data_IF_613869609902
#
_entry.id   IF_613869609902
#
_cell.length_a   1.000
_cell.length_b   1.000
_cell.length_c   1.000
_cell.angle_alpha   90.00
_cell.angle_beta   90.00
_cell.angle_gamma   90.00
#
_symmetry.space_group_name_H-M   'P 1'
#
loop_
_entity.id
_entity.type
_entity.pdbx_description
1 polymer ?
#
# COMPACT_ATOMS: atom_id res chain seq x y z
N UNK A 1 18.41 -5.34 8.60
CA UNK A 1 17.27 -5.49 9.39
C UNK A 1 16.78 -7.10 9.02
N UNK A 2 15.81 -7.45 10.00
CA UNK A 2 15.58 -9.12 10.32
C UNK A 2 13.91 -9.18 9.59
N UNK A 3 13.68 -10.27 8.74
CA UNK A 3 12.41 -10.23 7.97
C UNK A 3 11.50 -10.18 8.76
N UNK A 4 10.55 -9.41 8.44
CA UNK A 4 9.46 -9.42 9.88
C UNK A 4 8.11 -9.62 9.24
N UNK A 5 7.32 -10.51 9.76
CA UNK A 5 5.73 -10.46 8.91
C UNK A 5 5.99 -11.33 7.39
N UNK A 6 5.06 -11.55 6.94
CA UNK A 6 4.54 -12.27 5.80
C UNK A 6 5.04 -14.28 6.32
N UNK A 7 4.69 -14.33 7.03
CA UNK A 7 4.60 -16.05 7.27
C UNK A 7 3.43 -16.45 6.55
N UNK A 8 2.22 -16.02 6.51
CA UNK A 8 0.96 -16.50 5.74
C UNK A 8 1.62 -16.36 4.23
N UNK A 9 2.14 -15.23 3.35
CA UNK A 9 2.81 -15.22 2.08
C UNK A 9 3.84 -16.02 2.11
N UNK A 10 4.16 -16.42 2.87
CA UNK A 10 5.84 -17.28 2.58
C UNK A 10 5.04 -18.77 2.56
N UNK A 11 3.91 -19.02 3.66
CA UNK A 11 3.67 -20.34 3.33
C UNK A 11 2.90 -20.54 2.41
N UNK A 12 2.20 -19.55 1.88
CA UNK A 12 1.31 -20.04 0.45
C UNK A 12 2.23 -20.07 -0.96
N UNK A 13 3.51 -19.52 -0.94
CA UNK A 13 4.31 -19.78 -1.50
C UNK A 13 5.33 -21.22 -1.43
N UNK A 14 5.34 -21.36 -0.44
CA UNK A 14 6.18 -23.12 -0.40
C UNK A 14 4.85 -23.99 -0.64
N UNK A 15 3.72 -23.84 -0.62
CA UNK A 15 2.43 -24.79 -0.87
C UNK A 15 2.29 -24.75 -2.71
N UNK A 16 2.51 -23.29 -2.73
CA UNK A 16 2.67 -23.40 -4.48
C UNK A 16 3.85 -23.89 -4.79
N UNK A 17 4.92 -23.89 -4.36
CA UNK A 17 6.33 -24.41 -4.60
C UNK A 17 6.15 -26.25 -4.88
N UNK A 18 5.30 -26.64 -3.81
CA UNK A 18 5.00 -27.78 -3.60
C UNK A 18 4.05 -28.45 -5.07
N UNK A 19 3.15 -27.86 -4.95
CA UNK A 19 2.23 -27.79 -5.92
C UNK A 19 2.88 -28.29 -7.41
N UNK A 20 4.14 -26.93 -7.70
CA UNK A 20 4.44 -26.90 -9.06
C UNK A 20 5.56 -27.93 -9.08
N UNK A 21 5.85 -28.92 -8.46
CA UNK A 21 6.35 -29.98 -8.74
C UNK A 21 5.41 -31.13 -9.60
N UNK A 22 4.31 -30.67 -9.83
CA UNK A 22 2.91 -31.47 -10.65
C UNK A 22 2.52 -31.13 -11.95
N UNK A 23 2.50 -29.68 -12.31
CA UNK A 23 2.37 -29.09 -13.39
C UNK A 23 3.02 -27.37 -12.79
N UNK A 24 2.87 -26.81 -13.74
CA UNK A 24 3.70 -25.48 -13.48
C UNK A 24 2.45 -24.70 -12.59
N UNK A 25 2.97 -23.85 -11.94
CA UNK A 25 1.85 -22.53 -11.06
C UNK A 25 2.47 -21.35 -11.44
N UNK A 26 1.23 -20.95 -11.58
CA UNK A 26 1.63 -18.76 -11.57
C UNK A 26 1.07 -18.30 -10.69
N UNK A 27 1.99 -17.48 -9.13
CA UNK A 27 1.34 -16.54 -8.50
C UNK A 27 1.97 -15.00 -9.02
N UNK A 28 1.11 -14.43 -8.68
CA UNK A 28 1.17 -12.74 -9.14
C UNK A 28 1.38 -12.16 -7.59
N UNK A 29 2.50 -11.37 -7.74
CA UNK A 29 2.45 -10.48 -6.45
C UNK A 29 2.07 -9.01 -6.90
N UNK A 30 1.31 -8.84 -6.03
CA UNK A 30 1.18 -7.27 -6.38
C UNK A 30 1.19 -6.23 -5.13
N UNK A 31 1.18 -4.90 -5.30
CA UNK A 31 1.21 -4.57 -4.06
C UNK A 31 2.06 -3.00 -4.60
N UNK A 32 2.04 -1.76 -3.71
CA UNK A 32 2.34 -0.56 -4.10
C UNK A 32 4.28 -0.72 -3.94
N UNK A 33 5.42 0.32 -4.47
CA UNK A 33 6.55 0.05 -4.70
C UNK A 33 7.44 0.26 -3.26
N UNK A 34 7.98 -0.63 -2.88
CA UNK A 34 8.73 -0.42 -1.42
C UNK A 34 8.03 -1.12 -0.49
N UNK A 35 7.38 -2.09 -0.78
CA UNK A 35 6.74 -2.85 0.16
C UNK A 35 7.39 -4.10 0.40
N UNK A 36 8.55 -4.42 -0.08
CA UNK A 36 9.03 -5.37 0.33
C UNK A 36 8.65 -6.36 -0.81
N UNK A 37 7.85 -6.89 -2.41
CA UNK A 37 7.37 -7.67 -3.40
C UNK A 37 8.47 -8.37 -3.66
N UNK A 38 10.04 -8.11 -4.14
CA UNK A 38 10.92 -8.43 -4.17
C UNK A 38 11.96 -9.50 -3.50
N UNK A 39 11.75 -8.86 -1.97
CA UNK A 39 12.12 -9.72 -0.95
C UNK A 39 11.73 -10.70 -0.35
N UNK A 40 10.55 -11.07 -0.43
CA UNK A 40 9.26 -11.54 0.06
C UNK A 40 9.70 -13.05 -1.63
N UNK A 41 9.75 -12.68 -3.05
CA UNK A 41 9.81 -13.14 -4.06
C UNK A 41 11.10 -14.30 -3.61
N UNK A 42 12.58 -13.94 -2.96
CA UNK A 42 13.65 -14.26 -3.12
C UNK A 42 13.90 -15.14 -1.51
N UNK A 43 12.96 -15.31 -0.47
CA UNK A 43 13.27 -15.35 0.50
C UNK A 43 12.26 -16.31 1.16
N UNK A 44 11.17 -17.22 0.44
CA UNK A 44 10.25 -18.40 0.74
C UNK A 44 10.63 -19.25 1.08
N UNK A 45 12.18 -20.05 0.83
CA UNK A 45 12.52 -21.50 0.94
C UNK A 45 13.20 -21.76 -0.57
N UNK A 46 13.12 -21.43 -1.22
CA UNK A 46 13.76 -22.01 -2.40
C UNK A 46 14.91 -21.81 -3.36
N UNK A 47 15.88 -22.93 -3.15
CA UNK A 47 16.99 -22.43 -3.69
C UNK A 47 17.93 -21.60 -4.67
N UNK A 48 16.95 -23.03 -5.84
CA UNK A 48 17.26 -22.51 -7.27
C UNK A 48 15.97 -21.13 -7.98
N UNK A 49 16.18 -19.86 -7.53
CA UNK A 49 15.73 -18.86 -8.53
C UNK A 49 16.52 -17.93 -8.88
N UNK A 50 16.04 -18.07 -10.32
CA UNK A 50 16.14 -18.05 -12.17
C UNK A 50 15.44 -16.03 -11.25
N UNK A 51 15.76 -15.10 -11.53
CA UNK A 51 15.27 -13.48 -11.67
C UNK A 51 15.09 -13.04 -12.50
N UNK A 52 14.46 -12.73 -13.49
CA UNK A 52 14.59 -11.39 -14.67
C UNK A 52 13.89 -10.52 -13.77
N UNK A 53 14.60 -9.58 -14.17
CA UNK A 53 14.22 -7.85 -14.01
C UNK A 53 13.98 -7.20 -15.34
N UNK A 54 12.95 -7.00 -15.20
CA UNK A 54 12.15 -6.35 -16.76
C UNK A 54 12.36 -4.91 -16.39
N UNK A 55 13.87 -4.40 -17.14
CA UNK A 55 14.00 -2.72 -16.72
C UNK A 55 13.66 -2.26 -18.07
N UNK A 56 13.60 -0.97 -18.43
CA UNK A 56 13.51 0.04 -19.33
C UNK A 56 14.36 0.29 -20.82
N UNK A 57 13.96 -0.80 -21.27
CA UNK A 57 15.13 -1.11 -22.39
C UNK A 57 14.64 -1.69 -23.40
N UNK A 58 15.42 -1.89 -24.46
CA UNK A 58 14.72 -2.86 -25.72
C UNK A 58 14.75 -4.07 -25.38
N UNK A 59 13.87 -5.24 -25.64
CA UNK A 59 13.55 -6.18 -25.85
C UNK A 59 14.52 -7.29 -26.02
N UNK A 60 15.36 -7.22 -27.38
CA UNK A 60 16.86 -7.62 -27.57
C UNK A 60 17.71 -7.67 -26.52
N UNK A 61 17.78 -6.66 -25.52
CA UNK A 61 18.79 -6.27 -24.25
C UNK A 61 18.54 -6.88 -23.16
N UNK A 62 16.91 -6.98 -23.27
CA UNK A 62 16.26 -7.92 -21.85
C UNK A 62 16.51 -9.58 -22.09
N UNK A 63 16.78 -9.94 -23.58
CA UNK A 63 16.68 -11.23 -23.37
C UNK A 63 18.13 -11.56 -23.20
N UNK A 64 19.16 -10.88 -23.73
CA UNK A 64 20.52 -11.13 -23.41
C UNK A 64 21.00 -11.39 -21.80
N UNK A 65 20.41 -10.21 -21.23
CA UNK A 65 20.44 -10.36 -19.76
C UNK A 65 19.40 -11.98 -19.48
N UNK A 66 18.68 -12.49 -19.66
CA UNK A 66 17.76 -13.39 -19.21
C UNK A 66 18.44 -14.35 -19.77
N UNK A 67 19.30 -14.57 -20.67
CA UNK A 67 20.04 -15.89 -21.46
C UNK A 67 21.09 -15.63 -20.48
N UNK A 68 21.79 -14.66 -19.85
CA UNK A 68 23.37 -14.69 -19.17
C UNK A 68 22.94 -15.20 -17.81
N UNK A 69 21.50 -15.00 -17.31
CA UNK A 69 21.34 -15.27 -16.01
C UNK A 69 20.82 -17.19 -16.17
N UNK A 70 20.17 -17.40 -17.45
CA UNK A 70 19.78 -18.69 -16.98
C UNK A 70 21.13 -19.61 -17.50
N UNK A 71 22.12 -19.15 -17.96
CA UNK A 71 23.39 -20.04 -17.99
C UNK A 71 24.31 -19.73 -16.52
N UNK A 72 24.39 -18.42 -16.32
CA UNK A 72 24.80 -18.74 -14.82
C UNK A 72 24.09 -18.88 -13.53
N UNK A 73 23.10 -19.19 -13.55
CA UNK A 73 21.97 -19.99 -12.53
C UNK A 73 21.52 -21.25 -12.82
N UNK A 74 21.53 -21.72 -13.54
CA UNK A 74 21.48 -23.19 -14.30
C UNK A 74 21.94 -24.09 -14.52
N UNK A 75 23.67 -23.47 -15.25
CA UNK A 75 24.84 -23.87 -16.00
C UNK A 75 23.95 -24.79 -17.34
N UNK A 76 23.52 -23.64 -17.60
CA UNK A 76 22.60 -24.30 -19.17
C UNK A 76 23.36 -23.48 -20.32
N UNK A 77 23.97 -23.93 -21.58
CA UNK A 77 24.04 -22.88 -22.18
C UNK A 77 22.72 -22.79 -23.29
N UNK A 78 22.31 -21.69 -23.24
CA UNK A 78 21.53 -21.27 -24.13
C UNK A 78 21.97 -21.28 -26.04
N UNK A 79 22.05 -22.00 -26.64
CA UNK A 79 22.13 -22.21 -28.33
C UNK A 79 21.26 -21.10 -28.90
N UNK A 80 22.64 -20.28 -29.21
CA UNK A 80 21.90 -18.98 -30.07
C UNK A 80 21.78 -17.52 -29.81
N UNK A 81 21.00 -16.68 -30.35
CA UNK A 81 20.79 -15.64 -29.88
C UNK A 81 19.18 -15.45 -29.77
N UNK A 82 18.70 -15.21 -28.63
CA UNK A 82 17.35 -15.28 -28.11
C UNK A 82 17.04 -13.69 -28.74
N UNK A 83 16.13 -13.64 -29.59
CA UNK A 83 15.31 -12.08 -30.18
C UNK A 83 14.39 -11.61 -29.43
N UNK A 84 13.40 -12.29 -29.10
CA UNK A 84 12.49 -12.14 -27.89
C UNK A 84 11.95 -12.83 -26.89
N UNK A 85 11.68 -12.28 -25.73
CA UNK A 85 11.02 -12.34 -24.77
C UNK A 85 9.90 -13.79 -24.66
N UNK A 86 9.49 -14.46 -25.55
CA UNK A 86 8.98 -15.42 -26.07
C UNK A 86 9.58 -16.57 -26.35
N UNK A 87 10.55 -16.15 -27.02
CA UNK A 87 11.44 -17.47 -26.92
C UNK A 87 12.16 -17.68 -26.18
N UNK A 88 12.49 -17.03 -25.11
CA UNK A 88 12.90 -16.96 -23.39
C UNK A 88 12.26 -17.97 -22.74
N UNK A 89 10.87 -17.42 -22.58
CA UNK A 89 9.97 -17.80 -22.14
C UNK A 89 9.81 -19.23 -22.48
N UNK A 90 9.48 -19.42 -23.43
CA UNK A 90 9.21 -20.98 -24.10
C UNK A 90 10.45 -22.16 -23.57
N UNK A 91 11.83 -21.38 -23.94
CA UNK A 91 13.14 -22.35 -23.13
C UNK A 91 12.94 -22.59 -22.01
N UNK A 92 12.33 -21.54 -20.99
CA UNK A 92 12.30 -22.11 -19.71
C UNK A 92 11.11 -22.76 -19.37
N UNK A 93 10.14 -23.02 -19.97
CA UNK A 93 9.09 -24.23 -19.62
C UNK A 93 9.79 -25.16 -20.34
N UNK A 94 9.81 -25.69 -21.58
CA UNK A 94 10.87 -26.35 -21.96
C UNK A 94 11.54 -27.10 -20.99
N UNK A 95 12.72 -26.70 -20.38
CA UNK A 95 13.72 -26.81 -19.34
C UNK A 95 13.15 -27.32 -17.98
N UNK A 96 12.19 -26.51 -17.27
CA UNK A 96 11.44 -27.28 -16.11
C UNK A 96 10.76 -28.03 -16.01
N UNK A 97 10.63 -28.88 -17.86
CA UNK A 97 9.81 -30.17 -18.05
C UNK A 97 10.69 -31.54 -16.88
N UNK A 98 11.94 -31.14 -17.19
CA UNK A 98 12.99 -32.31 -16.04
C UNK A 98 13.80 -31.89 -14.94
N UNK A 99 13.73 -30.61 -15.26
CA UNK A 99 14.48 -29.63 -13.84
C UNK A 99 13.31 -29.02 -13.16
N UNK A 100 12.74 -29.14 -11.95
CA UNK A 100 11.57 -28.31 -11.84
C UNK A 100 12.71 -26.96 -10.92
N UNK A 101 12.37 -25.52 -11.31
CA UNK A 101 12.86 -24.11 -10.75
C UNK A 101 11.67 -23.48 -10.40
N UNK A 102 12.07 -22.06 -9.70
CA UNK A 102 11.29 -20.89 -9.71
C UNK A 102 12.13 -20.02 -10.81
N UNK A 103 11.25 -19.37 -11.28
CA UNK A 103 11.40 -18.06 -12.09
C UNK A 103 10.42 -17.12 -11.56
N UNK A 104 11.34 -16.11 -11.31
CA UNK A 104 10.55 -14.54 -10.96
C UNK A 104 10.87 -13.41 -11.75
N UNK A 105 9.85 -12.92 -12.10
CA UNK A 105 9.66 -11.67 -13.16
C UNK A 105 9.11 -10.56 -12.72
N UNK A 106 9.84 -9.59 -12.56
CA UNK A 106 10.19 -8.40 -11.26
C UNK A 106 9.88 -7.47 -12.36
N UNK A 107 9.12 -5.96 -12.06
CA UNK A 107 8.73 -5.02 -12.82
C UNK A 107 7.78 -5.39 -13.79
N UNK A 108 7.25 -6.23 -13.91
CA UNK A 108 6.34 -6.90 -15.36
C UNK A 108 6.01 -6.18 -16.05
N UNK A 109 4.98 -5.07 -15.34
CA UNK A 109 4.49 -4.18 -16.08
C UNK A 109 5.05 -3.76 -17.08
N UNK A 110 6.27 -3.37 -16.94
CA UNK A 110 7.38 -3.01 -17.79
C UNK A 110 7.47 -3.22 -19.75
N UNK A 111 6.86 -4.33 -19.29
CA UNK A 111 6.81 -4.98 -21.07
C UNK A 111 5.20 -4.35 -22.03
N UNK A 112 4.85 -3.75 -21.03
CA UNK A 112 3.87 -2.71 -21.65
C UNK A 112 4.42 -2.00 -22.43
N UNK A 113 5.38 -1.73 -22.43
CA UNK A 113 6.50 -0.32 -22.72
C UNK A 113 7.03 -0.81 -23.45
N UNK A 114 7.83 -2.07 -23.55
CA UNK A 114 8.80 -2.46 -24.11
C UNK A 114 8.39 -3.68 -25.21
N UNK A 115 7.28 -4.40 -25.23
CA UNK A 115 6.54 -5.43 -25.91
C UNK A 115 5.25 -5.52 -25.49
N UNK A 116 4.33 -5.10 -26.09
CA UNK A 116 2.83 -6.04 -25.39
C UNK A 116 2.24 -6.76 -25.67
N UNK A 117 2.73 -7.15 -27.12
CA UNK A 117 2.49 -8.67 -27.49
C UNK A 117 3.69 -10.06 -26.57
N UNK A 118 3.95 -9.68 -25.52
CA UNK A 118 4.54 -10.48 -24.19
C UNK A 118 3.41 -10.83 -23.75
N UNK A 119 2.42 -10.09 -23.43
CA UNK A 119 1.55 -10.65 -22.78
C UNK A 119 0.21 -11.78 -23.30
N UNK A 120 0.14 -12.04 -25.21
CA UNK A 120 -0.50 -12.71 -25.48
C UNK A 120 0.77 -14.15 -25.93
N UNK A 121 2.07 -13.83 -26.01
CA UNK A 121 2.95 -14.69 -26.29
C UNK A 121 3.05 -15.47 -24.95
N UNK A 122 2.95 -15.10 -24.07
CA UNK A 122 3.27 -15.91 -22.80
C UNK A 122 2.00 -16.03 -22.28
N UNK A 123 0.51 -16.05 -22.76
CA UNK A 123 -0.54 -16.93 -22.57
C UNK A 123 -0.91 -18.32 -23.36
N UNK A 124 -0.36 -18.15 -24.57
CA UNK A 124 -0.19 -18.95 -25.72
C UNK A 124 0.91 -19.94 -25.04
N UNK A 125 2.20 -19.86 -24.78
CA UNK A 125 2.71 -20.65 -24.36
C UNK A 125 2.11 -21.21 -22.74
N UNK A 126 1.84 -20.74 -22.10
CA UNK A 126 1.31 -21.11 -20.67
C UNK A 126 0.56 -22.09 -20.70
N UNK A 127 -0.81 -21.73 -21.68
CA UNK A 127 -1.94 -22.64 -21.73
C UNK A 127 -1.31 -24.21 -22.86
N UNK A 128 -0.20 -24.10 -23.48
CA UNK A 128 0.32 -24.89 -24.40
C UNK A 128 1.44 -26.23 -23.54
N UNK A 129 1.79 -25.49 -22.27
CA UNK A 129 3.55 -25.69 -21.42
C UNK A 129 2.99 -26.68 -20.07
N UNK A 130 1.69 -25.63 -19.45
CA UNK A 130 1.57 -25.56 -17.98
C UNK A 130 1.60 -27.06 -17.56
N UNK A 131 0.87 -28.33 -18.22
CA UNK A 131 0.32 -29.38 -17.67
C UNK A 131 2.20 -30.58 -17.76
N UNK A 132 3.13 -29.92 -18.76
CA UNK A 132 4.34 -30.25 -18.82
C UNK A 132 5.23 -30.19 -17.90
N UNK A 133 5.62 -28.90 -17.52
CA UNK A 133 6.31 -27.97 -17.33
C UNK A 133 6.09 -28.12 -15.88
N UNK A 134 7.26 -27.78 -15.05
CA UNK A 134 7.41 -27.89 -13.15
C UNK A 134 7.71 -26.58 -12.93
N UNK A 135 7.49 -25.68 -13.97
CA UNK A 135 7.79 -24.37 -13.25
C UNK A 135 6.90 -23.65 -12.25
N UNK A 136 7.29 -22.75 -10.94
CA UNK A 136 6.81 -21.89 -10.48
C UNK A 136 7.29 -20.75 -10.85
N UNK A 137 6.45 -20.12 -11.16
CA UNK A 137 6.54 -18.55 -11.85
C UNK A 137 6.20 -17.93 -11.00
N UNK A 138 6.60 -16.75 -10.50
CA UNK A 138 6.28 -15.58 -9.45
C UNK A 138 6.35 -14.49 -10.63
N UNK A 139 5.50 -13.29 -10.35
CA UNK A 139 5.44 -12.25 -11.21
C UNK A 139 5.29 -11.09 -10.44
N UNK A 140 5.76 -9.99 -10.26
CA UNK A 140 6.02 -8.99 -9.63
C UNK A 140 5.92 -7.73 -10.40
N UNK A 141 5.14 -6.81 -9.68
CA UNK A 141 5.09 -5.58 -10.12
C UNK A 141 4.90 -4.22 -9.29
N UNK A 142 5.63 -3.02 -9.30
CA UNK A 142 5.17 -1.75 -8.29
C UNK A 142 4.13 -0.83 -9.03
N UNK A 143 3.69 -0.90 -10.57
CA UNK A 143 2.83 0.09 -10.89
C UNK A 143 0.97 -0.49 -10.52
N UNK A 144 0.40 -0.80 -9.49
CA UNK A 144 -0.24 -1.56 -9.04
C UNK A 144 -1.86 -1.66 -10.44
N UNK A 145 -1.77 -0.68 -10.54
CA UNK A 145 -3.15 -0.10 -11.56
C UNK A 145 -3.01 -1.28 -13.03
N UNK A 146 -1.48 -1.00 -13.16
CA UNK A 146 -1.05 -2.04 -14.78
C UNK A 146 -0.64 -3.72 -14.26
N UNK A 147 -0.95 -3.72 -13.19
CA UNK A 147 -0.65 -5.33 -12.65
C UNK A 147 -2.36 -5.55 -12.79
N UNK A 148 -3.05 -5.14 -12.17
CA UNK A 148 -4.44 -5.29 -11.71
C UNK A 148 -4.89 -5.11 -13.57
N UNK A 149 -4.78 -4.74 -14.24
CA UNK A 149 -5.21 -4.85 -15.38
C UNK A 149 -4.59 -5.84 -16.25
N UNK A 150 -3.41 -6.09 -16.09
CA UNK A 150 -2.78 -7.58 -17.18
C UNK A 150 -3.38 -8.38 -16.43
N UNK A 151 -3.66 -8.72 -15.03
CA UNK A 151 -4.05 -10.13 -14.53
C UNK A 151 -5.71 -10.26 -13.99
N UNK A 152 -6.46 -8.89 -13.89
CA UNK A 152 -7.74 -9.20 -13.45
C UNK A 152 -8.78 -8.32 -14.35
N UNK A 153 -8.74 -7.87 -15.68
CA UNK A 153 -9.32 -7.59 -16.82
C UNK A 153 -9.35 -8.26 -17.78
N UNK A 154 -10.68 -9.06 -17.84
CA UNK A 154 -11.05 -10.13 -18.53
C UNK A 154 -10.73 -9.67 -20.39
N UNK A 155 -10.42 -8.68 -20.78
CA UNK A 155 -10.50 -8.27 -21.72
C UNK A 155 -8.41 -9.01 -22.09
N UNK A 156 -7.60 -8.71 -21.32
CA UNK A 156 -5.90 -8.85 -21.13
C UNK A 156 -5.89 -10.34 -21.13
N UNK A 157 -4.76 -10.79 -22.07
CA UNK A 157 -3.94 -12.06 -22.19
C UNK A 157 -4.29 -12.80 -21.27
N UNK A 158 -3.80 -12.01 -20.20
CA UNK A 158 -3.05 -13.58 -18.84
C UNK A 158 -4.40 -13.16 -17.50
N UNK A 159 -5.23 -12.91 -18.12
CA UNK A 159 -6.62 -12.97 -17.60
C UNK A 159 -7.02 -14.58 -16.89
N UNK A 160 -7.19 -14.80 -15.67
CA UNK A 160 -7.49 -15.94 -15.55
C UNK A 160 -6.39 -17.42 -15.12
N UNK A 161 -4.80 -16.38 -15.76
CA UNK A 161 -4.28 -17.49 -15.47
C UNK A 161 -3.21 -17.86 -14.63
N UNK A 162 -3.48 -16.93 -13.45
CA UNK A 162 -2.52 -16.80 -12.32
C UNK A 162 -2.95 -18.24 -11.12
N UNK A 163 -2.23 -18.94 -10.57
CA UNK A 163 -3.26 -19.70 -9.65
C UNK A 163 -3.04 -18.66 -8.58
N UNK A 164 -2.62 -18.23 -8.17
CA UNK A 164 -2.55 -17.55 -6.63
C UNK A 164 -2.18 -15.96 -7.43
N UNK A 165 -2.58 -14.86 -6.38
CA UNK A 165 -2.77 -13.74 -6.20
C UNK A 165 -2.57 -13.21 -5.62
N UNK A 166 -1.33 -12.35 -4.66
CA UNK A 166 -0.72 -12.05 -3.84
C UNK A 166 -0.66 -10.54 -3.61
N UNK A 167 -1.49 -9.53 -2.70
CA UNK A 167 -1.57 -8.50 -2.71
C UNK A 167 -1.09 -7.84 -1.18
N UNK A 168 0.59 -7.68 -1.52
CA UNK A 168 1.26 -6.86 -0.26
C UNK A 168 0.77 -6.07 0.23
N UNK A 169 0.77 -5.55 1.61
CA UNK A 169 0.00 -4.64 2.40
C UNK A 169 1.07 -3.92 3.31
N UNK A 170 1.10 -3.20 3.95
CA UNK A 170 2.18 -2.21 4.82
C UNK A 170 1.80 -3.19 5.73
N UNK A 171 2.85 -3.20 6.51
CA UNK A 171 3.09 -3.57 7.92
C UNK A 171 2.15 -3.57 8.49
N UNK A 172 0.97 -4.84 9.53
CA UNK A 172 0.17 -4.22 10.27
C UNK A 172 0.75 -3.45 11.90
N UNK A 173 0.13 -2.87 12.29
CA UNK A 173 0.30 -2.17 13.31
C UNK A 173 0.80 -2.69 14.81
N UNK A 174 0.70 -4.15 15.21
CA UNK A 174 1.42 -4.98 15.87
C UNK A 174 3.00 -4.79 15.84
N UNK A 175 2.99 -5.49 14.24
CA UNK A 175 4.48 -6.12 13.47
C UNK A 175 5.26 -4.77 13.47
N UNK A 176 4.96 -3.02 13.46
CA UNK A 176 5.46 -2.06 13.53
C UNK A 176 6.02 -1.94 14.96
N UNK A 177 5.30 -2.31 16.13
CA UNK A 177 5.34 -2.09 17.31
C UNK A 177 6.62 -2.90 17.66
N UNK A 178 6.13 -4.44 17.40
CA UNK A 178 7.12 -5.27 17.14
C UNK A 178 8.90 -4.57 16.24
N UNK A 179 8.81 -4.41 15.55
CA UNK A 179 9.85 -3.89 15.14
C UNK A 179 10.53 -2.49 15.64
N UNK A 180 9.70 -1.63 16.01
CA UNK A 180 10.25 -0.67 16.50
C UNK A 180 10.91 -1.09 17.95
N UNK A 181 10.29 -1.88 18.65
CA UNK A 181 10.37 -2.74 20.18
C UNK A 181 12.26 -2.76 20.05
N UNK A 182 11.66 -3.85 19.29
CA UNK A 182 13.55 -4.88 18.32
C UNK A 182 14.79 -3.79 18.32
N UNK A 183 14.40 -2.66 17.77
CA UNK A 183 15.34 -1.76 17.69
C UNK A 183 15.75 -0.35 18.82
N UNK A 184 14.68 -0.41 19.51
CA UNK A 184 14.38 0.57 20.38
C UNK A 184 13.50 0.12 21.46
N UNK A 185 14.02 -0.96 22.78
CA UNK A 185 13.01 -1.65 23.79
C UNK A 185 12.29 -0.12 24.55
N UNK A 186 12.83 0.70 24.55
CA UNK A 186 12.65 1.82 25.28
C UNK A 186 11.58 3.36 24.46
N UNK A 187 11.38 2.58 23.95
CA UNK A 187 10.56 4.11 22.58
C UNK A 187 9.25 4.31 23.23
N UNK A 188 8.60 5.50 23.05
CA UNK A 188 7.21 6.18 23.94
C UNK A 188 6.13 6.06 22.38
N UNK A 189 4.75 5.77 22.82
CA UNK A 189 3.83 6.02 21.87
C UNK A 189 3.95 7.52 21.24
N UNK A 190 4.40 8.34 21.40
CA UNK A 190 4.75 8.85 20.50
C UNK A 190 5.91 8.96 19.10
N UNK A 191 6.54 7.74 19.59
CA UNK A 191 7.76 7.55 19.01
C UNK A 191 7.34 6.52 18.04
N UNK A 192 6.22 5.49 17.77
CA UNK A 192 5.29 4.52 17.43
C UNK A 192 4.59 5.67 16.76
N UNK A 193 3.66 6.46 16.90
CA UNK A 193 2.84 7.32 16.18
C UNK A 193 4.05 8.07 15.10
N UNK A 194 5.01 8.33 15.57
CA UNK A 194 5.96 9.15 14.41
C UNK A 194 6.01 8.06 13.72
N UNK A 195 6.86 6.83 13.82
CA UNK A 195 6.91 5.97 12.83
C UNK A 195 5.94 5.41 11.90
N UNK A 196 4.64 5.17 12.49
CA UNK A 196 3.47 4.86 11.68
C UNK A 196 2.83 5.95 11.02
N UNK A 197 3.28 7.26 11.63
CA UNK A 197 2.65 8.98 10.59
C UNK A 197 3.29 8.92 9.36
N UNK A 198 4.73 8.77 9.14
CA UNK A 198 5.67 9.26 8.34
C UNK A 198 5.70 7.59 7.01
N UNK A 199 5.46 6.87 7.98
CA UNK A 199 5.93 5.40 7.33
C UNK A 199 4.22 4.63 6.37
N UNK A 200 3.39 5.14 7.48
CA UNK A 200 2.42 4.05 7.47
C UNK A 200 2.23 2.00 7.56
N UNK A 201 3.87 2.03 8.06
CA UNK A 201 4.10 0.66 7.83
C UNK A 201 4.59 0.15 6.69
N UNK A 202 4.92 1.22 5.28
CA UNK A 202 5.79 0.74 4.30
C UNK A 202 6.98 0.06 4.83
N UNK A 203 7.32 -1.28 4.26
CA UNK A 203 8.53 -1.42 4.65
C UNK A 203 9.93 -1.20 4.56
N UNK A 204 9.89 -0.50 3.49
CA UNK A 204 11.05 -0.24 3.12
C UNK A 204 11.37 1.61 3.43
N UNK A 205 10.34 2.55 3.78
CA UNK A 205 10.91 3.67 4.94
C UNK A 205 10.94 2.75 6.33
N UNK A 206 10.26 1.81 6.72
CA UNK A 206 10.56 1.32 8.35
C UNK A 206 11.98 1.48 8.57
N UNK A 207 12.39 0.57 7.12
CA UNK A 207 13.82 -0.32 7.37
C UNK A 207 15.09 1.54 7.25
N UNK A 208 14.44 2.13 6.49
CA UNK A 208 15.35 3.43 6.10
C UNK A 208 15.58 4.33 7.10
N UNK A 209 14.52 4.98 8.03
CA UNK A 209 14.66 4.78 9.65
C UNK A 209 15.31 3.84 10.64
N UNK A 210 14.92 2.94 10.71
CA UNK A 210 15.09 2.27 11.75
C UNK A 210 16.78 1.62 11.03
N UNK A 211 17.17 1.60 10.59
CA UNK A 211 18.89 0.99 10.30
C UNK A 211 19.54 2.06 10.83
N UNK A 212 19.34 3.26 9.92
CA UNK A 212 20.33 4.54 10.67
C UNK A 212 19.83 5.22 11.96
N UNK A 213 19.32 3.95 13.00
CA UNK A 213 19.28 4.75 14.23
C UNK A 213 18.29 5.67 14.66
N UNK A 214 16.93 6.30 13.85
CA UNK A 214 15.84 6.94 13.65
C UNK A 214 14.75 6.44 14.62
N UNK A 215 15.49 5.78 15.70
CA UNK A 215 13.88 5.38 16.77
C UNK A 215 12.93 6.18 17.56
N UNK A 216 13.56 7.30 17.51
CA UNK A 216 12.61 8.57 18.16
C UNK A 216 12.36 9.79 17.19
N UNK A 217 10.98 10.06 17.90
CA UNK A 217 9.80 11.06 16.91
C UNK A 217 10.86 12.66 16.11
N UNK A 218 11.77 12.71 17.29
CA UNK A 218 12.94 13.77 16.93
C UNK A 218 13.56 13.85 15.99
N UNK A 219 14.27 12.27 16.18
CA UNK A 219 15.08 12.06 15.12
C UNK A 219 14.33 11.45 13.88
N UNK A 220 13.16 11.08 14.04
CA UNK A 220 12.60 10.27 12.85
C UNK A 220 11.97 11.77 12.03
N UNK A 221 11.95 12.54 12.03
CA UNK A 221 11.08 13.60 11.76
C UNK A 221 12.75 14.87 11.27
N UNK A 222 13.81 14.88 11.89
CA UNK A 222 15.04 15.60 11.62
C UNK A 222 15.65 14.63 10.38
N UNK A 223 15.13 13.63 9.96
CA UNK A 223 16.23 12.68 9.27
C UNK A 223 15.64 12.93 8.20
N UNK A 224 13.96 13.31 7.80
CA UNK A 224 12.83 13.66 6.58
C UNK A 224 14.07 14.56 5.86
N UNK A 225 14.51 15.70 6.63
CA UNK A 225 15.06 16.81 5.56
C UNK A 225 16.43 17.34 6.05
N UNK A 226 17.14 15.92 6.18
CA UNK A 226 18.92 15.76 5.74
C UNK A 226 19.22 15.99 4.64
N UNK A 227 20.39 16.30 4.44
CA UNK A 227 20.52 16.39 2.72
C UNK A 227 20.43 15.35 2.11
N UNK A 228 20.07 14.84 1.24
CA UNK A 228 19.61 13.88 0.12
C UNK A 228 19.17 13.15 1.04
N UNK A 229 18.02 13.12 1.90
CA UNK A 229 16.68 12.91 2.17
C UNK A 229 15.92 11.76 0.82
N UNK A 230 16.37 10.26 0.84
CA UNK A 230 15.11 10.38 -0.02
C UNK A 230 13.76 10.40 -0.24
N UNK A 231 12.71 10.91 1.34
CA UNK A 231 11.83 11.23 1.23
C UNK A 231 11.59 12.35 0.59
N UNK A 232 12.21 13.33 0.30
CA UNK A 232 12.04 14.66 -0.33
C UNK A 232 11.15 13.97 -1.62
N UNK A 233 11.76 13.56 -2.45
CA UNK A 233 11.35 13.55 -3.19
C UNK A 233 10.19 12.14 -3.65
N UNK A 234 10.38 11.54 -3.43
CA UNK A 234 10.01 9.67 -3.33
C UNK A 234 8.34 9.80 -3.41
N UNK A 235 7.46 11.13 -2.62
CA UNK A 235 6.29 10.62 -2.77
C UNK A 235 5.92 11.53 -4.67
N UNK A 236 6.91 12.41 -5.24
CA UNK A 236 6.77 12.34 -6.52
C UNK A 236 6.90 11.23 -7.42
N UNK A 237 8.08 10.36 -7.18
CA UNK A 237 8.76 9.61 -8.00
C UNK A 237 7.67 8.81 -7.96
N UNK A 238 6.46 8.28 -6.98
CA UNK A 238 5.39 7.09 -6.80
C UNK A 238 4.44 7.43 -7.75
N UNK A 239 4.34 8.71 -7.24
CA UNK A 239 2.88 9.39 -8.35
C UNK A 239 2.89 9.34 -9.59
N UNK A 240 4.35 10.08 -10.38
CA UNK A 240 4.38 10.09 -11.77
C UNK A 240 4.61 8.66 -12.37
N UNK A 241 5.25 7.82 -11.46
CA UNK A 241 5.03 6.21 -12.19
C UNK A 241 3.85 5.63 -12.44
N UNK A 242 2.97 6.25 -11.86
CA UNK A 242 1.19 5.72 -11.42
C UNK A 242 0.32 6.78 -12.83
N UNK A 243 0.75 8.06 -12.89
CA UNK A 243 -0.18 9.20 -13.13
C UNK A 243 0.51 9.47 -15.05
N UNK A 244 1.54 9.29 -15.18
CA UNK A 244 2.54 9.80 -16.27
C UNK A 244 2.26 11.06 -16.60
N UNK A 245 1.56 11.82 -17.86
CA UNK A 245 1.31 12.63 -18.02
C UNK A 245 0.68 13.77 -17.32
N UNK A 246 -0.65 13.21 -16.95
CA UNK A 246 -1.74 14.05 -16.23
C UNK A 246 -1.77 14.18 -14.93
N UNK A 247 -0.22 13.84 -14.34
CA UNK A 247 -0.05 14.50 -13.32
C UNK A 247 -0.53 15.60 -12.28
N UNK A 248 -0.25 16.59 -13.30
CA UNK A 248 -0.93 17.83 -12.42
C UNK A 248 -2.58 18.11 -11.71
N UNK A 249 -3.13 17.90 -12.26
CA UNK A 249 -4.97 17.49 -12.12
C UNK A 249 -4.73 16.84 -10.90
N UNK A 250 -4.15 15.38 -10.61
CA UNK A 250 -4.05 14.39 -9.60
C UNK A 250 -3.14 14.94 -8.50
N UNK A 251 -2.08 15.88 -8.62
CA UNK A 251 -1.28 16.19 -7.26
C UNK A 251 -2.14 17.90 -6.48
N UNK A 252 -2.89 18.45 -7.59
CA UNK A 252 -3.92 19.34 -7.04
C UNK A 252 -5.19 18.99 -5.74
N UNK A 253 -5.64 17.92 -6.54
CA UNK A 253 -6.89 17.09 -5.86
C UNK A 253 -6.49 16.48 -4.67
N UNK A 254 -5.06 15.41 -4.63
CA UNK A 254 -4.67 14.89 -3.75
C UNK A 254 -4.05 16.11 -2.57
N UNK A 255 -3.60 16.93 -3.05
CA UNK A 255 -3.08 18.50 -1.74
C UNK A 255 -4.15 19.01 -1.13
N UNK A 256 -5.52 19.16 -2.00
CA UNK A 256 -7.08 19.28 -1.06
C UNK A 256 -7.34 18.39 0.00
N UNK A 257 -7.06 16.88 -0.63
CA UNK A 257 -7.64 15.81 0.34
C UNK A 257 -6.42 15.76 1.79
N UNK A 258 -5.32 16.09 1.27
CA UNK A 258 -4.27 15.91 2.33
C UNK A 258 -4.28 16.86 3.26
N UNK A 259 -4.84 18.65 2.72
CA UNK A 259 -5.12 19.31 3.62
C UNK A 259 -6.89 19.37 4.38
N UNK A 260 -7.35 18.32 4.43
CA UNK A 260 -8.16 18.18 4.81
C UNK A 260 -9.24 18.33 4.36
N UNK A 261 -9.70 18.96 3.24
CA UNK A 261 -11.18 18.32 1.79
C UNK A 261 -11.38 17.19 2.12
N UNK A 262 -13.07 17.19 2.65
CA UNK A 262 -13.49 16.11 2.49
C UNK A 262 -14.29 15.68 2.02
N UNK A 263 -15.11 16.85 0.96
CA UNK A 263 -15.74 16.63 -0.19
C UNK A 263 -15.38 17.07 -1.32
N UNK A 264 -16.41 16.44 -2.79
CA UNK A 264 -16.14 16.81 -3.95
C UNK A 264 -16.42 18.39 -4.19
N UNK A 265 -17.64 18.84 -3.54
CA UNK A 265 -17.64 19.87 -3.72
C UNK A 265 -16.79 21.15 -2.68
N UNK A 266 -16.17 20.86 -2.30
CA UNK A 266 -15.02 21.42 -1.24
C UNK A 266 -13.63 21.84 -2.22
N UNK A 267 -13.42 19.71 -2.78
CA UNK A 267 -12.34 20.55 -3.93
C UNK A 267 -12.90 21.00 -5.33
N UNK A 268 -14.07 21.06 -5.70
CA UNK A 268 -14.30 21.49 -6.80
C UNK A 268 -14.65 22.88 -6.75
N UNK A 269 -14.84 23.67 -5.83
CA UNK A 269 -14.29 24.98 -5.64
C UNK A 269 -13.39 25.57 -5.49
N UNK A 270 -12.20 24.87 -4.34
CA UNK A 270 -10.90 24.98 -4.89
C UNK A 270 -10.22 25.56 -5.69
N UNK A 271 -10.52 24.15 -6.60
CA UNK A 271 -9.54 24.00 -7.84
C UNK A 271 -10.32 24.86 -8.99
N UNK A 272 -11.52 24.67 -8.92
CA UNK A 272 -12.41 25.60 -9.94
C UNK A 272 -12.44 24.24 -11.21
N UNK A 273 -12.44 23.16 -10.81
CA UNK A 273 -12.80 22.09 -11.70
C UNK A 273 -14.38 21.35 -12.04
N UNK A 274 -14.77 21.78 -12.93
CA UNK A 274 -15.97 21.44 -13.37
C UNK A 274 -16.25 19.60 -13.62
N UNK A 275 -15.71 19.03 -13.81
CA UNK A 275 -15.66 17.57 -13.68
C UNK A 275 -14.73 17.06 -12.89
N UNK A 276 -15.23 17.13 -11.67
CA UNK A 276 -14.18 16.94 -10.39
C UNK A 276 -14.54 15.24 -9.95
N UNK A 277 -15.62 14.91 -10.41
CA UNK A 277 -16.08 13.48 -10.03
C UNK A 277 -15.49 12.29 -10.98
N UNK A 278 -14.73 12.70 -12.05
CA UNK A 278 -14.26 11.57 -12.91
C UNK A 278 -13.12 11.50 -12.27
N UNK A 279 -12.45 12.69 -12.54
CA UNK A 279 -10.63 12.39 -11.28
C UNK A 279 -11.08 11.76 -9.79
N UNK A 280 -12.30 12.37 -9.18
CA UNK A 280 -12.59 11.67 -8.19
C UNK A 280 -12.92 9.85 -8.38
N UNK A 281 -13.53 9.23 -8.73
CA UNK A 281 -13.32 8.02 -9.10
C UNK A 281 -12.20 7.30 -10.07
N UNK A 282 -11.30 7.69 -10.77
CA UNK A 282 -10.33 7.23 -11.26
C UNK A 282 -9.11 7.26 -9.97
N UNK A 283 -9.11 7.90 -9.22
CA UNK A 283 -8.32 8.25 -7.67
C UNK A 283 -8.53 7.17 -7.26
N UNK A 284 -9.76 6.68 -6.79
CA UNK A 284 -10.22 5.35 -5.78
C UNK A 284 -10.53 4.33 -6.69
N UNK A 285 -11.09 4.08 -7.71
CA UNK A 285 -11.02 3.01 -8.89
C UNK A 285 -9.99 2.24 -9.29
N UNK A 286 -9.39 3.20 -10.10
CA UNK A 286 -8.14 3.12 -10.78
C UNK A 286 -6.47 3.37 -9.75
N UNK A 287 -6.65 4.15 -9.25
CA UNK A 287 -5.36 4.38 -8.53
C UNK A 287 -5.27 3.96 -7.45
N UNK A 288 -6.81 3.56 -6.63
CA UNK A 288 -6.36 3.25 -5.24
C UNK A 288 -5.99 3.76 -4.37
N UNK A 289 -5.80 5.56 -4.98
CA UNK A 289 -4.84 6.51 -3.87
C UNK A 289 -5.83 7.75 -2.98
N UNK A 290 -7.06 6.92 -3.39
CA UNK A 290 -8.15 7.46 -2.07
C UNK A 290 -9.63 6.36 -1.87
N UNK A 291 -10.13 6.64 -0.95
CA UNK A 291 -11.42 6.15 -0.86
C UNK A 291 -12.63 6.91 -0.18
N UNK A 292 -13.92 6.73 -0.95
CA UNK A 292 -14.84 6.85 -0.02
C UNK A 292 -14.90 6.40 0.97
N UNK A 293 -15.73 7.16 2.26
CA UNK A 293 -15.99 6.84 3.48
C UNK A 293 -17.33 7.82 3.40
N UNK A 294 -18.17 6.52 4.84
CA UNK A 294 -19.24 7.21 5.02
C UNK A 294 -20.12 6.97 6.37
N UNK A 295 -20.44 8.25 6.91
CA UNK A 295 -21.25 7.27 8.56
C UNK A 295 -21.47 5.66 8.36
N UNK A 296 -20.66 5.23 9.83
CA UNK A 296 -21.09 3.92 9.49
C UNK A 296 -23.02 3.27 9.91
N UNK A 297 -23.29 2.69 8.84
CA UNK A 297 -24.34 2.35 8.55
C UNK A 297 -25.13 2.69 7.60
N UNK A 298 -24.74 4.08 7.12
CA UNK A 298 -24.86 5.05 6.02
C UNK A 298 -25.72 4.64 4.94
N UNK A 299 -26.45 4.43 4.49
CA UNK A 299 -27.37 3.97 3.58
C UNK A 299 -26.20 4.39 1.84
N UNK A 300 -26.16 3.74 1.01
CA UNK A 300 -25.36 3.87 -0.15
C UNK A 300 -25.64 4.74 -0.46
N UNK A 301 -26.85 5.35 -0.98
CA UNK A 301 -27.89 6.70 -1.36
C UNK A 301 -26.85 7.82 -0.57
N UNK A 302 -26.32 7.75 0.60
CA UNK A 302 -25.94 8.73 1.28
C UNK A 302 -25.17 9.89 0.71
N UNK A 303 -26.12 11.57 1.14
CA UNK A 303 -25.07 12.26 0.16
C UNK A 303 -24.00 12.76 1.46
N UNK A 304 -23.40 11.95 2.41
CA UNK A 304 -23.00 12.27 3.11
C UNK A 304 -21.27 12.05 2.95
N UNK A 305 -21.31 11.71 1.78
CA UNK A 305 -19.92 10.86 1.40
C UNK A 305 -18.62 12.06 1.44
N UNK A 306 -17.37 11.54 2.30
CA UNK A 306 -16.20 12.34 2.20
C UNK A 306 -15.04 11.38 1.32
N UNK A 307 -14.04 12.09 1.30
CA UNK A 307 -12.70 11.05 0.21
C UNK A 307 -11.70 11.54 1.32
N UNK A 308 -11.00 10.64 1.58
CA UNK A 308 -9.72 10.52 2.04
C UNK A 308 -8.33 10.10 1.18
N UNK A 309 -7.33 10.03 1.45
CA UNK A 309 -6.13 9.87 1.12
C UNK A 309 -5.52 8.27 1.88
N UNK A 310 -5.55 7.47 1.18
CA UNK A 310 -5.32 5.83 1.98
C UNK A 310 -3.85 5.90 2.61
N UNK A 311 -2.74 6.54 1.81
CA UNK A 311 -1.08 6.30 2.23
C UNK A 311 -1.01 7.41 3.00
N UNK A 312 -0.64 6.90 4.54
CA UNK A 312 -0.35 7.69 5.32
C UNK A 312 1.32 8.49 5.07
N UNK A 313 2.31 8.27 4.48
CA UNK A 313 3.08 8.78 3.70
C UNK A 313 2.91 9.54 2.60
N UNK A 314 2.06 9.64 2.02
CA UNK A 314 1.58 10.34 0.91
C UNK A 314 1.09 11.85 1.47
N UNK A 315 0.05 11.38 2.35
CA UNK A 315 -0.42 12.48 3.51
C UNK A 315 0.54 13.55 4.17
N UNK A 316 1.67 12.46 4.41
CA UNK A 316 2.85 13.73 5.11
C UNK A 316 3.51 14.24 4.29
N UNK A 317 3.49 13.75 2.98
CA UNK A 317 4.44 14.27 1.87
C UNK A 317 3.93 15.31 0.94
N UNK A 318 2.27 15.43 1.09
CA UNK A 318 1.29 16.62 -0.03
C UNK A 318 1.47 17.92 1.37
N UNK A 319 1.34 17.52 2.93
CA UNK A 319 1.53 18.43 3.79
C UNK A 319 2.53 18.81 3.66
N UNK A 320 3.87 18.47 4.00
CA UNK A 320 4.44 19.01 4.00
C UNK A 320 5.64 19.32 3.18
N UNK A 321 5.91 18.25 1.72
CA UNK A 321 7.10 18.84 0.85
C UNK A 321 6.53 19.35 -0.14
N UNK A 322 5.20 18.89 -0.55
CA UNK A 322 4.73 19.11 -1.80
C UNK A 322 4.06 20.61 -1.22
N UNK A 323 3.68 21.06 -0.24
CA UNK A 323 2.68 22.17 0.12
C UNK A 323 4.12 23.38 0.37
N UNK A 324 5.05 22.80 0.48
CA UNK A 324 6.45 23.75 1.02
C UNK A 324 7.21 23.41 -0.01
N UNK A 325 7.20 23.41 -1.46
CA UNK A 325 7.84 22.84 -2.65
C UNK A 325 9.04 23.94 -3.01
N UNK A 326 8.84 25.07 -2.73
CA UNK A 326 9.60 26.19 -2.54
C UNK A 326 10.63 25.94 -1.84
N UNK A 327 10.93 25.97 -0.59
CA UNK A 327 11.49 25.12 0.63
C UNK A 327 12.78 24.13 -0.14
N UNK A 328 11.92 23.15 -0.74
CA UNK A 328 12.59 22.03 -1.14
C UNK A 328 13.64 22.59 -2.28
N UNK A 329 13.33 23.32 -3.00
CA UNK A 329 14.04 24.14 -4.20
C UNK A 329 14.98 24.39 -4.29
N UNK A 330 14.90 25.48 -3.17
CA UNK A 330 15.97 26.27 -2.96
C UNK A 330 16.91 25.73 -1.84
N UNK A 331 16.67 24.64 -1.32
CA UNK A 331 17.58 23.88 -0.54
C UNK A 331 17.22 24.18 0.92
N UNK A 332 16.51 24.99 1.71
CA UNK A 332 16.29 25.77 2.37
C UNK A 332 15.33 24.41 3.55
N UNK A 333 16.22 23.41 3.34
CA UNK A 333 16.19 22.16 4.12
C UNK A 333 15.04 22.34 6.05
N UNK A 334 16.86 22.73 6.13
CA UNK A 334 16.47 23.20 7.93
C UNK A 334 14.95 24.38 8.13
N UNK A 335 14.45 24.85 7.35
CA UNK A 335 13.48 25.77 7.69
C UNK A 335 12.25 24.88 7.24
N UNK A 336 12.35 24.34 6.43
CA UNK A 336 11.14 22.84 6.00
C UNK A 336 11.33 22.12 7.48
N UNK A 337 12.62 21.51 8.60
CA UNK A 337 12.51 20.93 9.64
C UNK A 337 11.86 21.41 10.58
N UNK A 338 12.18 22.31 10.77
CA UNK A 338 11.21 23.79 11.37
C UNK A 338 9.96 23.59 11.35
N UNK A 339 9.41 23.95 10.08
CA UNK A 339 8.19 23.75 9.90
C UNK A 339 7.06 22.66 10.28
N UNK A 340 7.92 21.37 9.89
CA UNK A 340 7.90 20.05 10.00
C UNK A 340 7.53 19.55 11.61
N UNK A 341 8.40 19.90 12.54
CA UNK A 341 8.46 19.84 13.94
C UNK A 341 7.17 20.94 14.71
N UNK A 342 7.39 21.77 14.33
CA UNK A 342 6.43 22.96 14.51
C UNK A 342 4.65 22.47 14.35
N UNK A 343 4.18 22.03 13.18
CA UNK A 343 3.01 21.56 12.99
C UNK A 343 2.67 20.45 12.57
N UNK A 344 3.66 19.08 12.89
CA UNK A 344 3.69 17.98 13.32
C UNK A 344 2.62 17.44 14.01
N UNK A 345 2.32 18.64 15.29
CA UNK A 345 1.09 17.95 16.32
C UNK A 345 0.33 18.08 15.98
N UNK A 346 -0.32 19.37 15.21
CA UNK A 346 -1.28 19.35 13.74
C UNK A 346 -2.09 17.59 12.78
N UNK A 347 -0.83 17.44 12.72
CA UNK A 347 -0.68 15.96 11.81
C UNK A 347 -1.10 14.70 12.52
N UNK A 348 -0.98 14.53 14.02
CA UNK A 348 -0.40 13.62 14.78
C UNK A 348 -2.09 12.72 15.47
N UNK A 349 -2.84 14.05 15.08
CA UNK A 349 -4.21 13.81 15.61
C UNK A 349 -5.08 12.90 14.78
N UNK A 350 -5.02 13.29 13.46
CA UNK A 350 -5.63 12.32 12.38
C UNK A 350 -4.57 11.04 12.30
N UNK A 351 -3.46 11.03 12.41
CA UNK A 351 -2.66 10.10 12.10
C UNK A 351 -3.46 8.50 13.41
N UNK A 352 -3.10 9.23 14.78
CA UNK A 352 -3.98 8.59 15.83
C UNK A 352 -4.79 7.91 15.37
N UNK A 353 -6.04 8.42 15.14
CA UNK A 353 -7.78 8.39 14.41
C UNK A 353 -7.48 7.06 13.32
N UNK A 354 -6.32 7.46 12.66
CA UNK A 354 -6.20 6.34 11.49
C UNK A 354 -5.09 4.92 12.19
N UNK A 355 -4.26 5.21 12.78
CA UNK A 355 -3.62 4.02 13.56
C UNK A 355 -4.63 3.27 14.13
N UNK A 356 -5.69 3.41 14.83
CA UNK A 356 -6.35 3.25 15.93
C UNK A 356 -7.99 2.22 14.92
N UNK A 357 -7.98 3.33 13.83
CA UNK A 357 -9.07 2.40 13.13
C UNK A 357 -8.68 1.31 12.71
N UNK A 358 -7.14 1.26 11.61
CA UNK A 358 -6.44 0.23 11.25
C UNK A 358 -6.30 -0.96 12.04
N UNK A 359 -5.72 -0.80 13.48
CA UNK A 359 -5.42 -1.55 14.44
C UNK A 359 -6.78 -2.50 14.48
N UNK A 360 -8.12 -2.21 14.62
CA UNK A 360 -9.30 -2.59 14.76
C UNK A 360 -9.87 -3.39 13.62
N UNK A 361 -9.65 -2.80 12.28
CA UNK A 361 -9.49 -3.34 10.92
C UNK A 361 -8.85 -4.86 11.07
N UNK A 362 -7.30 -4.89 11.48
CA UNK A 362 -6.32 -5.74 11.57
C UNK A 362 -6.96 -7.15 11.81
N UNK A 363 -7.57 -6.79 13.16
CA UNK A 363 -8.46 -7.81 13.85
C UNK A 363 -9.32 -8.66 12.99
N UNK A 364 -9.88 -8.19 11.87
CA UNK A 364 -10.62 -9.09 11.38
C UNK A 364 -12.20 -9.55 11.72
N UNK A 365 -12.13 -8.66 12.70
CA UNK A 365 -13.87 -9.20 13.08
C UNK A 365 -14.49 -7.93 13.22
N UNK A 366 -13.70 -7.49 13.25
CA UNK A 366 -14.97 -5.52 13.58
C UNK A 366 -15.28 -4.85 12.57
N UNK A 367 -16.32 -4.60 12.13
CA UNK A 367 -16.55 -3.49 11.03
C UNK A 367 -16.65 -2.15 11.80
N UNK A 368 -15.48 -1.09 11.39
CA UNK A 368 -14.84 -0.03 11.62
C UNK A 368 -14.99 0.87 11.12
N UNK A 369 -15.30 2.04 11.62
CA UNK A 369 -16.19 3.50 10.94
C UNK A 369 -15.96 4.71 11.69
N UNK A 370 -16.54 5.52 11.19
CA UNK A 370 -16.96 7.25 12.08
C UNK A 370 -18.54 6.85 11.87
N UNK A 371 -18.53 8.35 12.68
CA UNK A 371 -20.17 8.84 12.53
C UNK A 371 -20.27 10.30 12.41
N UNK A 372 -21.14 11.17 11.52
CA UNK A 372 -21.35 12.11 12.21
C UNK A 372 -23.13 12.74 11.46
N UNK A 373 -23.71 13.88 12.12
CA UNK A 373 -24.58 13.94 11.76
C UNK A 373 -24.52 14.73 10.28
N UNK A 374 -26.23 14.95 9.97
CA UNK A 374 -25.77 15.76 8.47
C UNK A 374 -25.48 17.01 8.37
N UNK A 375 -25.72 17.71 9.32
CA UNK A 375 -24.92 18.79 9.33
C UNK A 375 -22.72 19.23 9.98
N UNK A 376 -22.84 17.94 10.35
CA UNK A 376 -20.81 17.67 10.37
C UNK A 376 -20.68 18.37 11.63
N UNK A 377 -21.68 18.71 12.62
CA UNK A 377 -21.56 19.03 14.14
C UNK A 377 -21.00 18.17 14.79
N UNK A 378 -21.68 17.31 14.92
CA UNK A 378 -21.51 15.93 16.25
C UNK A 378 -20.46 15.07 15.01
N UNK A 379 -19.16 14.75 15.24
CA UNK A 379 -18.86 14.24 14.67
C UNK A 379 -17.91 12.83 15.85
N UNK A 380 -18.33 11.62 15.58
CA UNK A 380 -17.03 10.71 16.38
C UNK A 380 -16.38 9.66 15.43
N UNK A 381 -15.65 10.07 15.94
CA UNK A 381 -13.93 9.46 15.94
C UNK A 381 -13.97 8.01 15.15
N UNK A 382 -14.37 7.44 16.24
CA UNK A 382 -14.01 5.72 16.01
C UNK A 382 -14.99 5.30 16.75
N UNK A 383 -16.20 4.09 15.46
CA UNK A 383 -16.88 3.37 15.85
C UNK A 383 -16.68 1.79 15.43
N UNK A 384 -16.33 0.85 16.39
CA UNK A 384 -16.42 -0.61 16.10
C UNK A 384 -17.21 -1.62 16.64
N UNK A 385 -17.63 -2.31 15.65
CA UNK A 385 -18.69 -2.87 15.84
C UNK A 385 -18.92 -4.23 15.52
N UNK A 386 -18.94 -5.02 16.98
CA UNK A 386 -19.05 -6.83 16.65
C UNK A 386 -20.23 -7.20 15.75
N UNK A 387 -20.34 -7.89 15.00
CA UNK A 387 -21.71 -7.81 14.47
C UNK A 387 -22.33 -9.14 15.01
N UNK A 388 -21.67 -9.91 15.47
CA UNK A 388 -21.64 -11.38 15.81
C UNK A 388 -21.95 -11.13 17.54
N UNK A 389 -20.89 -10.33 18.43
CA UNK A 389 -21.39 -10.14 19.60
C UNK A 389 -22.29 -9.51 20.08
N UNK A 390 -22.75 -8.64 19.05
CA UNK A 390 -23.93 -7.54 19.13
C UNK A 390 -23.40 -6.24 20.04
N UNK A 391 -22.05 -6.24 19.78
CA UNK A 391 -21.55 -4.93 21.01
C UNK A 391 -20.75 -3.96 19.65
N UNK A 392 -20.67 -2.47 20.86
CA UNK A 392 -20.54 -1.74 19.64
C UNK A 392 -19.36 -0.52 20.61
N UNK A 393 -18.37 -0.34 20.24
CA UNK A 393 -17.70 0.35 20.92
C UNK A 393 -17.27 1.23 20.03
N UNK A 394 -17.48 2.92 21.46
CA UNK A 394 -17.66 4.33 20.55
C UNK A 394 -16.49 5.15 21.27
N UNK A 395 -15.76 5.60 20.05
CA UNK A 395 -14.38 6.52 21.34
C UNK A 395 -13.98 7.38 20.41
N UNK A 396 -13.89 8.45 21.97
CA UNK A 396 -13.26 9.88 21.30
C UNK A 396 -12.22 9.56 21.48
N UNK A 397 -10.95 10.43 20.44
CA UNK A 397 -9.73 10.72 20.59
C UNK A 397 -9.14 11.81 20.86
N UNK A 398 -8.32 11.45 21.86
CA UNK A 398 -7.64 12.30 22.53
C UNK A 398 -6.16 12.43 22.76
N UNK A 399 -5.54 13.86 22.62
CA UNK A 399 -4.10 13.75 22.65
C UNK A 399 -3.46 13.57 24.12
N UNK A 400 -4.24 13.34 24.66
CA UNK A 400 -4.14 13.80 26.27
C UNK A 400 -5.57 13.80 27.36
N UNK A 401 -5.43 12.73 28.64
CA UNK A 401 -6.60 12.58 29.20
C UNK A 401 -7.39 14.02 29.86
N UNK A 402 -6.73 15.30 30.06
CA UNK A 402 -7.19 16.26 30.71
C UNK A 402 -8.61 17.05 29.46
N UNK A 403 -8.74 16.34 28.07
CA UNK A 403 -9.88 16.85 27.50
C UNK A 403 -10.97 16.22 27.29
N UNK A 404 -10.80 14.72 27.68
CA UNK A 404 -12.32 13.95 27.53
C UNK A 404 -13.19 14.70 28.61
N UNK A 405 -14.55 14.95 27.56
CA UNK A 405 -15.82 14.96 28.63
C UNK A 405 -16.72 13.75 28.03
N UNK A 406 -16.96 13.40 29.05
CA UNK A 406 -17.70 12.43 29.19
C UNK A 406 -19.14 12.88 28.61
N UNK A 407 -19.89 13.54 29.26
CA UNK A 407 -21.08 14.15 29.20
C UNK A 407 -21.82 14.31 27.54
N UNK A 408 -21.05 15.47 27.38
CA UNK A 408 -20.96 15.70 25.98
C UNK A 408 -20.16 14.63 24.73
N UNK A 409 -19.84 13.76 25.01
CA UNK A 409 -19.88 13.05 24.40
C UNK A 409 -20.50 11.65 24.42
N UNK A 410 -21.35 11.50 25.38
CA UNK A 410 -22.29 10.42 25.43
C UNK A 410 -23.75 11.30 24.53
N UNK A 411 -24.12 12.71 24.76
CA UNK A 411 -25.05 13.17 24.23
C UNK A 411 -24.57 12.75 22.47
N UNK A 412 -23.64 12.85 21.69
CA UNK A 412 -23.32 12.60 20.62
C UNK A 412 -23.50 11.26 20.70
N UNK A 413 -23.28 10.45 21.22
CA UNK A 413 -23.31 8.48 20.65
C UNK A 413 -25.06 8.51 21.02
N UNK A 414 -25.74 9.06 22.05
CA UNK A 414 -26.72 9.13 22.24
C UNK A 414 -27.50 9.15 20.63
N UNK A 415 -27.40 10.46 20.06
CA UNK A 415 -27.54 11.41 19.06
C UNK A 415 -27.35 9.91 18.02
N UNK A 416 -26.22 9.46 17.75
CA UNK A 416 -25.76 8.81 16.48
C UNK A 416 -26.67 7.53 16.94
N UNK A 417 -26.65 6.73 17.69
CA UNK A 417 -27.65 5.35 18.29
C UNK A 417 -29.14 6.26 18.00
N UNK A 418 -29.27 6.89 17.81
CA UNK A 418 -30.86 7.27 17.41
C UNK A 418 -31.32 7.65 16.14
N UNK A 419 -30.18 7.89 15.43
CA UNK A 419 -30.04 8.19 14.00
C UNK A 419 -29.83 6.93 13.23
N UNK A 420 -28.89 6.15 14.06
CA UNK A 420 -29.17 4.68 13.55
C UNK A 420 -29.39 3.18 14.18
N UNK A 421 -30.39 2.60 13.18
CA UNK A 421 -31.21 1.44 14.01
C UNK A 421 -30.59 0.49 14.04
N UNK A 422 -29.54 0.14 13.57
CA UNK A 422 -28.55 -1.11 13.58
C UNK A 422 -28.08 -1.34 15.10
N UNK A 423 -27.23 0.29 15.55
CA UNK A 423 -26.77 0.35 17.17
C UNK A 423 -28.17 0.38 17.89
N UNK A 424 -29.17 0.72 17.89
CA UNK A 424 -30.04 0.51 18.71
C UNK A 424 -30.22 -1.09 19.71
N UNK A 425 -29.98 -1.89 18.42
CA UNK A 425 -29.95 -3.72 18.69
C UNK A 425 -28.52 -4.28 19.61
N UNK A 426 -27.52 -3.05 19.90
CA UNK A 426 -26.33 -3.53 20.07
C UNK A 426 -26.07 -3.35 21.67
N UNK A 427 -25.01 -3.49 22.62
CA UNK A 427 -24.74 -2.88 23.73
C UNK A 427 -23.79 -1.89 23.23
N UNK A 428 -23.54 -1.04 23.74
CA UNK A 428 -23.01 0.03 23.61
C UNK A 428 -21.77 0.32 24.72
N UNK A 429 -20.45 0.87 23.92
CA UNK A 429 -19.76 0.59 25.47
C UNK A 429 -18.93 2.35 24.98
N UNK A 430 -18.81 3.02 25.49
CA UNK A 430 -18.22 4.38 25.78
C UNK A 430 -16.93 4.57 26.29
N UNK A 431 -16.09 5.32 25.50
CA UNK A 431 -14.79 5.04 26.02
C UNK A 431 -13.75 6.62 25.15
N UNK A 432 -12.91 6.56 26.04
CA UNK A 432 -11.78 7.37 25.08
C UNK A 432 -10.24 6.54 24.73
N UNK A 433 -9.83 7.15 23.73
CA UNK A 433 -8.35 6.40 23.39
C UNK A 433 -7.46 7.39 23.33
N UNK A 434 -6.34 7.38 23.33
CA UNK A 434 -4.86 8.17 23.23
C UNK A 434 -3.65 7.34 22.99
N UNK A 435 -2.62 8.11 22.79
CA UNK A 435 -1.50 8.01 22.56
C UNK A 435 -1.21 5.98 23.53
N UNK A 436 -1.64 6.33 24.97
CA UNK A 436 -0.81 5.66 25.87
C UNK A 436 -1.51 3.61 25.36
N UNK A 437 -2.81 3.84 24.48
CA UNK A 437 -3.54 2.91 23.94
C UNK A 437 -2.86 2.33 22.98
N UNK A 438 -1.77 2.90 22.26
CA UNK A 438 -1.18 2.18 21.21
C UNK A 438 -0.45 0.97 21.40
#
# INVERSE_FOLDING_TARGET
MKFYDRESEQQLLREVLGQSKSEARMTVIMGRRRIGKTELSQRYGDETILYFFVGKKAETLLCQDFVAEITHKLGVPVLGQANSFAEVFRFVLRLSESRPFTLVIDEFQNFQKVNPTVFSDMQRDWDLWKRKSHLNLIISGSVFTLMKKIFEDYEEPLFGRADEKLTLQPFKTDVQKEILNDFNPDYTPEDLLALFSITGGVAWYVTLLLDRGKTRKNKMLAALTEENSPFINEGKNILIEEFGTDYVIYFSILTCIASGMKTSAEIKNELGIENISSYLSRLEDYYGLISKYQPIFAKESSKKMRYQLDDCFLIFWFRFFFKYQALVENKALKALGDIIKRDYDGLSGLMMERYFARKFQEEGRYIVGKWWDRKGFNEIDLVVVDPVGKEAWVYELKKGESRYDEVSFKEKVDSMVAQTPELRKMTIHIGSLSKKDM
#
